data_IF_382155962286
#
_entry.id   IF_382155962286
#
_cell.length_a   1.000
_cell.length_b   1.000
_cell.length_c   1.000
_cell.angle_alpha   90.00
_cell.angle_beta   90.00
_cell.angle_gamma   90.00
#
_symmetry.space_group_name_H-M   'P 1'
#
loop_
_entity.id
_entity.type
_entity.pdbx_description
1 polymer ?
#
# COMPACT_ATOMS: atom_id res chain seq x y z
N UNK A 1 43.48 -26.32 -33.76
CA UNK A 1 42.63 -26.29 -34.66
C UNK A 1 41.86 -24.93 -33.99
N UNK A 2 41.60 -24.27 -35.11
CA UNK A 2 40.62 -22.82 -34.79
C UNK A 2 39.16 -23.37 -34.76
N UNK A 3 38.21 -22.13 -34.20
CA UNK A 3 36.85 -22.83 -34.06
C UNK A 3 35.93 -21.84 -35.15
N UNK A 4 35.29 -22.26 -36.04
CA UNK A 4 34.51 -21.27 -37.36
C UNK A 4 32.91 -21.29 -36.66
N UNK A 5 32.36 -20.27 -36.87
CA UNK A 5 31.04 -19.99 -36.97
C UNK A 5 30.43 -20.04 -38.19
N UNK A 6 29.87 -21.27 -38.95
CA UNK A 6 29.62 -21.10 -40.28
C UNK A 6 28.15 -20.89 -40.24
N UNK A 7 27.44 -20.00 -41.15
CA UNK A 7 26.19 -20.23 -41.39
C UNK A 7 25.88 -20.18 -42.46
N UNK A 8 24.61 -21.13 -42.63
CA UNK A 8 24.62 -21.96 -43.55
C UNK A 8 22.98 -22.36 -43.65
N UNK A 9 22.61 -22.65 -45.21
CA UNK A 9 21.25 -23.09 -45.54
C UNK A 9 21.23 -24.45 -45.83
N UNK A 10 20.01 -25.15 -45.79
CA UNK A 10 19.43 -26.14 -46.16
C UNK A 10 18.12 -25.88 -46.21
N UNK A 11 17.64 -26.56 -47.90
CA UNK A 11 16.48 -26.12 -48.10
C UNK A 11 15.95 -24.48 -48.06
N UNK A 12 14.80 -24.48 -47.37
CA UNK A 12 15.10 -22.80 -46.99
C UNK A 12 15.17 -22.39 -45.77
N UNK A 13 15.67 -22.91 -44.85
CA UNK A 13 16.39 -22.43 -43.64
C UNK A 13 17.77 -22.33 -43.28
N UNK A 14 17.89 -21.22 -42.58
CA UNK A 14 19.33 -21.08 -42.34
C UNK A 14 19.62 -21.74 -40.69
N UNK A 15 20.64 -21.98 -40.87
CA UNK A 15 21.03 -22.37 -39.47
C UNK A 15 22.92 -21.27 -39.23
N UNK A 16 23.26 -21.82 -37.90
CA UNK A 16 24.34 -21.89 -37.74
C UNK A 16 25.39 -22.36 -36.89
N UNK A 17 26.03 -23.00 -37.50
CA UNK A 17 27.11 -24.43 -37.43
C UNK A 17 28.79 -24.10 -36.77
N UNK A 18 28.75 -24.75 -35.73
CA UNK A 18 30.17 -24.38 -34.94
C UNK A 18 30.80 -25.41 -35.20
N UNK A 19 31.85 -25.07 -36.05
CA UNK A 19 33.11 -26.78 -36.30
C UNK A 19 34.67 -26.49 -36.22
N UNK A 20 35.00 -26.94 -35.75
CA UNK A 20 36.66 -26.83 -35.43
C UNK A 20 37.27 -27.77 -36.79
N UNK A 21 38.53 -26.40 -37.39
CA UNK A 21 39.33 -27.30 -38.52
C UNK A 21 40.79 -26.32 -38.47
N UNK A 22 41.77 -26.55 -39.19
CA UNK A 22 42.96 -25.62 -38.81
C UNK A 22 42.95 -24.42 -40.38
N UNK A 23 41.93 -24.65 -41.45
CA UNK A 23 41.96 -23.79 -42.24
C UNK A 23 40.38 -23.35 -42.43
N UNK A 24 40.13 -22.06 -42.73
CA UNK A 24 38.31 -21.65 -43.32
C UNK A 24 38.11 -22.05 -44.24
N UNK A 25 38.75 -22.64 -45.51
CA UNK A 25 38.10 -23.59 -46.53
C UNK A 25 38.10 -24.92 -46.14
N UNK A 26 38.98 -25.60 -45.11
CA UNK A 26 38.51 -26.48 -44.03
C UNK A 26 37.14 -26.82 -43.67
N UNK A 27 37.23 -25.57 -42.99
CA UNK A 27 35.52 -25.31 -42.09
C UNK A 27 34.54 -25.73 -43.54
N UNK A 28 34.72 -25.10 -44.49
CA UNK A 28 33.67 -24.80 -45.53
C UNK A 28 33.49 -26.88 -45.80
N UNK A 29 34.93 -26.96 -46.47
CA UNK A 29 34.69 -28.75 -47.22
C UNK A 29 34.09 -29.40 -46.43
N UNK A 30 33.96 -29.51 -45.16
CA UNK A 30 33.63 -30.67 -43.90
C UNK A 30 32.11 -29.73 -44.23
N UNK A 31 31.75 -29.07 -44.11
CA UNK A 31 29.82 -29.09 -43.87
C UNK A 31 29.47 -28.87 -45.32
N UNK A 32 29.94 -28.60 -46.47
CA UNK A 32 29.61 -28.88 -47.63
C UNK A 32 29.27 -30.03 -47.86
N UNK A 33 30.30 -31.60 -47.30
CA UNK A 33 30.22 -32.72 -47.35
C UNK A 33 29.15 -33.19 -46.77
N UNK A 34 28.58 -32.50 -45.97
CA UNK A 34 27.06 -33.08 -45.01
C UNK A 34 25.86 -32.71 -45.66
N UNK A 35 26.08 -31.72 -47.02
CA UNK A 35 25.12 -31.19 -47.89
C UNK A 35 24.30 -30.05 -47.35
N UNK A 36 25.27 -29.04 -47.21
CA UNK A 36 25.09 -27.98 -46.64
C UNK A 36 25.36 -26.63 -47.20
N UNK A 37 24.74 -25.85 -48.02
CA UNK A 37 25.08 -24.45 -48.69
C UNK A 37 25.48 -23.63 -47.58
N UNK A 38 27.00 -23.28 -47.85
CA UNK A 38 27.66 -22.27 -46.85
C UNK A 38 27.14 -20.70 -47.30
N UNK A 39 26.28 -19.48 -46.40
CA UNK A 39 26.25 -18.60 -46.73
C UNK A 39 27.16 -17.80 -45.88
N UNK A 40 28.52 -17.76 -45.29
CA UNK A 40 29.34 -17.35 -44.39
C UNK A 40 30.33 -17.84 -43.62
N UNK A 41 31.64 -18.03 -43.16
CA UNK A 41 32.29 -17.97 -41.74
C UNK A 41 33.16 -17.02 -41.34
N UNK A 42 32.92 -17.11 -39.97
CA UNK A 42 33.58 -16.58 -38.85
C UNK A 42 34.55 -17.18 -37.81
N UNK A 43 36.07 -17.26 -37.87
CA UNK A 43 36.76 -17.15 -36.87
C UNK A 43 36.09 -16.61 -35.25
N UNK A 44 35.54 -17.62 -34.75
CA UNK A 44 35.21 -17.31 -33.36
C UNK A 44 36.48 -17.61 -31.92
N UNK A 45 36.01 -16.65 -31.14
CA UNK A 45 36.75 -17.15 -29.87
C UNK A 45 35.26 -17.74 -28.72
N UNK A 46 35.56 -18.97 -27.86
CA UNK A 46 35.10 -19.28 -27.02
C UNK A 46 34.55 -17.71 -25.94
N UNK A 47 35.30 -17.11 -26.10
CA UNK A 47 34.56 -15.89 -25.21
C UNK A 47 33.28 -15.04 -26.00
N UNK A 48 33.26 -15.67 -26.82
CA UNK A 48 31.86 -14.84 -28.11
C UNK A 48 30.21 -15.77 -27.78
N UNK A 49 30.34 -16.58 -27.00
CA UNK A 49 29.06 -17.52 -27.09
C UNK A 49 28.29 -16.87 -26.01
N UNK A 50 27.33 -16.26 -26.39
CA UNK A 50 25.98 -15.47 -25.76
C UNK A 50 24.79 -16.89 -25.94
N UNK A 51 25.04 -17.43 -24.67
CA UNK A 51 24.32 -19.05 -24.57
C UNK A 51 24.68 -20.10 -23.91
N UNK A 52 24.45 -20.64 -22.83
CA UNK A 52 24.86 -21.82 -21.89
C UNK A 52 24.86 -23.14 -23.16
N UNK A 53 26.19 -23.85 -22.57
CA UNK A 53 26.56 -25.09 -23.46
C UNK A 53 25.60 -26.50 -22.78
N UNK A 54 24.91 -27.19 -23.24
CA UNK A 54 24.24 -28.01 -22.87
C UNK A 54 24.44 -29.53 -23.53
N UNK A 55 24.78 -30.46 -22.91
CA UNK A 55 24.96 -31.71 -23.66
C UNK A 55 24.02 -32.25 -23.70
N UNK A 56 23.76 -32.88 -24.64
CA UNK A 56 22.37 -33.92 -24.89
C UNK A 56 23.04 -35.17 -25.50
N UNK A 57 21.86 -36.56 -25.22
CA UNK A 57 21.93 -37.77 -25.86
C UNK A 57 20.60 -38.14 -26.45
N UNK A 58 20.32 -38.13 -27.11
CA UNK A 58 19.17 -38.24 -28.24
C UNK A 58 18.86 -39.91 -28.98
N UNK A 59 17.35 -40.33 -28.89
CA UNK A 59 17.49 -41.72 -30.17
C UNK A 59 16.80 -40.79 -30.93
N UNK A 60 17.00 -40.92 -32.24
CA UNK A 60 16.30 -40.73 -33.68
C UNK A 60 15.39 -41.60 -34.07
N UNK A 61 14.41 -41.38 -33.91
CA UNK A 61 13.40 -42.08 -34.23
C UNK A 61 12.60 -42.93 -35.50
N UNK A 62 13.18 -42.30 -36.34
CA UNK A 62 13.03 -43.45 -37.53
C UNK A 62 14.24 -44.04 -37.75
N UNK A 63 15.38 -43.67 -37.20
CA UNK A 63 16.86 -44.46 -37.15
C UNK A 63 17.13 -45.23 -36.48
N UNK A 64 16.57 -45.41 -34.73
CA UNK A 64 17.07 -45.72 -33.77
C UNK A 64 18.30 -45.50 -33.69
N UNK A 65 19.08 -44.60 -34.58
CA UNK A 65 20.43 -44.78 -33.25
C UNK A 65 20.41 -43.48 -32.64
N UNK A 66 21.24 -43.69 -31.55
CA UNK A 66 21.83 -42.60 -30.43
C UNK A 66 22.96 -41.97 -31.03
N UNK A 67 22.61 -40.33 -30.92
CA UNK A 67 23.21 -39.61 -31.28
C UNK A 67 23.60 -38.40 -30.41
N UNK A 68 24.96 -38.89 -29.69
CA UNK A 68 25.71 -37.51 -28.45
C UNK A 68 26.00 -35.99 -29.23
N UNK A 69 25.49 -35.23 -28.07
CA UNK A 69 26.11 -33.48 -28.85
C UNK A 69 26.09 -32.49 -28.12
N UNK A 70 26.51 -31.53 -28.38
CA UNK A 70 26.43 -30.36 -27.34
C UNK A 70 25.84 -29.27 -28.30
N UNK A 71 24.67 -28.38 -27.61
CA UNK A 71 23.83 -27.61 -28.08
C UNK A 71 23.91 -26.38 -27.67
N UNK A 72 24.10 -25.14 -28.09
CA UNK A 72 24.26 -23.72 -26.96
C UNK A 72 22.75 -22.90 -27.12
N UNK A 73 22.38 -22.90 -25.66
CA UNK A 73 21.20 -22.07 -25.62
C UNK A 73 21.22 -21.52 -24.48
N UNK A 74 20.04 -20.31 -24.46
CA UNK A 74 19.41 -19.25 -23.81
C UNK A 74 18.74 -20.01 -22.53
N UNK A 75 17.99 -21.06 -22.62
CA UNK A 75 17.19 -21.80 -21.79
C UNK A 75 17.03 -23.44 -21.91
N UNK A 76 17.38 -24.47 -21.02
CA UNK A 76 17.50 -26.02 -20.90
C UNK A 76 16.48 -26.04 -21.77
N UNK A 77 15.12 -25.97 -21.40
CA UNK A 77 13.59 -26.22 -21.64
C UNK A 77 13.00 -25.78 -23.30
N UNK A 78 13.89 -24.34 -23.48
CA UNK A 78 13.84 -23.98 -24.73
C UNK A 78 14.28 -24.90 -25.75
N UNK A 79 15.61 -25.73 -25.50
CA UNK A 79 16.77 -26.49 -25.94
C UNK A 79 15.62 -27.78 -26.40
N UNK A 80 14.95 -28.53 -25.16
CA UNK A 80 14.42 -29.84 -25.04
C UNK A 80 13.20 -29.28 -26.09
N UNK A 81 12.30 -28.34 -26.00
CA UNK A 81 11.43 -28.04 -27.06
C UNK A 81 11.68 -28.02 -28.70
N UNK A 82 13.07 -27.45 -28.60
CA UNK A 82 13.94 -27.84 -30.21
C UNK A 82 14.30 -29.24 -30.58
N UNK A 83 14.50 -29.63 -29.54
CA UNK A 83 14.84 -31.47 -29.87
C UNK A 83 13.56 -32.50 -30.04
N UNK A 84 12.74 -32.05 -29.57
CA UNK A 84 11.64 -32.49 -29.08
C UNK A 84 10.44 -32.02 -30.46
N UNK A 85 10.12 -30.52 -30.89
CA UNK A 85 8.95 -30.09 -31.36
C UNK A 85 9.31 -29.65 -33.02
N UNK A 86 10.91 -29.50 -32.91
CA UNK A 86 11.54 -28.94 -34.19
C UNK A 86 12.55 -29.97 -34.77
N UNK A 87 13.23 -31.05 -34.17
CA UNK A 87 13.94 -32.56 -34.62
C UNK A 87 13.36 -33.54 -34.08
N UNK A 88 12.21 -33.72 -33.52
CA UNK A 88 11.58 -34.75 -33.51
C UNK A 88 12.15 -35.95 -32.87
N UNK A 89 13.35 -35.57 -31.83
CA UNK A 89 13.92 -36.31 -31.07
C UNK A 89 13.30 -36.78 -30.02
N UNK A 90 13.48 -38.44 -29.85
CA UNK A 90 13.45 -38.66 -28.05
C UNK A 90 14.54 -38.04 -27.01
N UNK A 91 14.52 -37.00 -26.26
CA UNK A 91 15.59 -37.28 -25.89
C UNK A 91 15.66 -38.07 -24.53
N UNK A 92 16.98 -38.72 -24.46
CA UNK A 92 17.57 -39.56 -23.07
C UNK A 92 17.88 -38.79 -21.81
N UNK A 93 18.84 -37.85 -22.21
CA UNK A 93 19.63 -36.97 -21.63
C UNK A 93 19.64 -36.02 -22.27
N UNK A 94 19.73 -34.73 -20.71
CA UNK A 94 19.59 -33.20 -21.95
C UNK A 94 20.58 -31.97 -20.09
N UNK A 95 21.74 -32.03 -20.07
CA UNK A 95 22.35 -31.60 -18.60
C UNK A 95 23.05 -30.38 -19.43
N UNK A 96 23.38 -29.37 -18.16
CA UNK A 96 24.26 -28.56 -18.96
C UNK A 96 26.13 -28.96 -18.95
N UNK A 97 26.83 -27.99 -18.64
CA UNK A 97 28.06 -28.69 -18.67
C UNK A 97 28.72 -28.14 -17.47
N UNK A 98 28.12 -27.59 -16.91
CA UNK A 98 28.37 -27.38 -15.09
C UNK A 98 28.01 -28.66 -14.48
N UNK A 99 26.99 -29.51 -15.21
CA UNK A 99 26.53 -30.68 -14.46
C UNK A 99 26.84 -31.92 -15.24
N UNK A 100 28.41 -32.10 -15.48
CA UNK A 100 28.80 -33.16 -16.54
C UNK A 100 29.34 -34.24 -15.36
N UNK A 101 29.71 -33.82 -14.50
CA UNK A 101 30.52 -34.49 -13.33
C UNK A 101 28.79 -35.55 -12.38
N UNK A 102 27.63 -34.88 -12.90
CA UNK A 102 26.41 -35.53 -11.61
C UNK A 102 26.24 -36.77 -12.04
N UNK A 103 25.69 -37.71 -10.82
CA UNK A 103 25.54 -38.67 -10.84
C UNK A 103 23.74 -38.84 -12.08
N UNK A 104 23.80 -40.38 -12.64
CA UNK A 104 23.03 -40.74 -13.68
C UNK A 104 21.58 -40.35 -12.86
N UNK A 105 21.50 -40.79 -11.74
CA UNK A 105 20.24 -40.67 -10.93
C UNK A 105 19.72 -38.60 -11.44
N UNK A 106 20.68 -38.35 -11.23
CA UNK A 106 20.19 -36.80 -11.25
C UNK A 106 20.09 -36.13 -12.84
N UNK A 107 20.86 -36.65 -13.48
CA UNK A 107 20.11 -36.43 -15.38
C UNK A 107 19.12 -37.30 -15.76
N UNK A 108 18.53 -38.17 -14.90
CA UNK A 108 17.22 -38.77 -14.97
C UNK A 108 16.76 -37.88 -14.44
N UNK A 109 16.46 -37.47 -13.31
CA UNK A 109 15.31 -36.22 -12.89
C UNK A 109 15.39 -35.10 -13.52
N UNK A 110 16.38 -34.37 -14.37
CA UNK A 110 16.23 -33.45 -14.94
C UNK A 110 15.33 -33.82 -16.30
N UNK A 111 15.73 -34.93 -17.22
CA UNK A 111 14.75 -35.35 -18.14
C UNK A 111 13.24 -35.31 -17.70
N UNK A 112 13.34 -35.96 -16.17
CA UNK A 112 11.17 -36.41 -16.28
C UNK A 112 10.88 -34.90 -15.68
N UNK A 113 12.11 -33.83 -15.28
CA UNK A 113 11.14 -32.87 -14.92
C UNK A 113 10.76 -32.20 -16.31
N UNK A 114 11.62 -32.19 -17.27
CA UNK A 114 11.37 -31.23 -18.55
C UNK A 114 10.34 -31.94 -19.30
N UNK A 115 9.88 -33.28 -19.20
CA UNK A 115 8.50 -33.96 -19.92
C UNK A 115 7.66 -33.30 -18.87
N UNK A 116 7.64 -33.37 -17.48
CA UNK A 116 6.82 -32.59 -16.82
C UNK A 116 6.56 -31.19 -16.93
N UNK A 117 7.29 -30.68 -17.34
CA UNK A 117 7.02 -28.95 -17.96
C UNK A 117 6.48 -28.77 -19.05
N UNK A 118 6.86 -29.50 -20.43
CA UNK A 118 6.06 -29.86 -21.59
C UNK A 118 4.66 -29.77 -21.35
N UNK A 119 4.18 -30.43 -20.77
CA UNK A 119 2.62 -31.41 -20.52
C UNK A 119 1.49 -30.00 -20.02
N UNK A 120 2.57 -29.10 -19.30
CA UNK A 120 1.44 -28.09 -18.72
C UNK A 120 1.89 -26.73 -19.74
N UNK A 121 2.57 -26.60 -20.84
CA UNK A 121 2.43 -25.40 -21.81
C UNK A 121 1.30 -25.37 -22.85
N UNK A 122 0.60 -26.19 -22.69
CA UNK A 122 -0.02 -26.49 -24.25
C UNK A 122 -1.36 -26.46 -23.76
N UNK A 123 -2.03 -26.04 -22.21
CA UNK A 123 -3.26 -25.33 -22.00
C UNK A 123 -3.43 -24.11 -21.24
N UNK A 124 -3.18 -22.99 -21.68
CA UNK A 124 -2.56 -21.69 -21.00
C UNK A 124 -2.35 -20.68 -21.80
N UNK A 125 -3.67 -20.66 -23.04
CA UNK A 125 -3.51 -19.63 -24.17
C UNK A 125 -4.97 -19.09 -24.67
N UNK A 126 -5.34 -18.13 -23.94
CA UNK A 126 -6.93 -17.14 -24.26
C UNK A 126 -7.13 -16.34 -23.12
N UNK A 127 -7.08 -14.82 -23.77
CA UNK A 127 -8.11 -13.90 -22.57
C UNK A 127 -7.29 -12.73 -22.17
N UNK A 128 -6.54 -12.01 -21.78
CA UNK A 128 -7.24 -10.65 -21.19
C UNK A 128 -6.70 -9.31 -21.88
N UNK A 129 -7.32 -8.23 -22.08
CA UNK A 129 -7.31 -7.08 -22.56
C UNK A 129 -8.45 -6.17 -22.85
N UNK A 130 -8.98 -4.75 -22.79
CA UNK A 130 -8.41 -3.77 -21.72
C UNK A 130 -9.54 -3.47 -21.02
N UNK A 131 -10.25 -1.77 -20.34
CA UNK A 131 -9.56 -0.50 -20.42
C UNK A 131 -9.94 0.19 -19.66
N UNK A 132 -9.76 1.47 -19.42
CA UNK A 132 -9.80 2.76 -18.36
C UNK A 132 -10.65 4.15 -18.83
N UNK A 133 -10.64 5.11 -18.29
CA UNK A 133 -10.99 6.61 -17.98
C UNK A 133 -12.31 6.69 -18.61
N UNK A 134 -12.60 8.27 -18.44
CA UNK A 134 -11.74 9.38 -17.46
C UNK A 134 -12.84 10.70 -17.11
N UNK A 135 -12.47 11.33 -15.52
CA UNK A 135 -12.91 12.87 -15.43
C UNK A 135 -13.88 13.78 -15.23
N UNK A 136 -13.94 14.62 -14.47
CA UNK A 136 -14.36 16.20 -14.56
C UNK A 136 -15.89 16.63 -14.65
N UNK A 137 -16.20 17.94 -14.19
CA UNK A 137 -15.60 19.36 -12.59
C UNK A 137 -16.92 20.69 -13.18
N UNK A 138 -17.34 21.76 -12.67
CA UNK A 138 -16.32 22.79 -11.91
C UNK A 138 -17.20 24.15 -11.33
N UNK A 139 -16.61 25.22 -11.02
CA UNK A 139 -17.54 26.43 -10.72
C UNK A 139 -18.42 26.67 -10.23
N UNK A 140 -18.85 28.11 -9.77
CA UNK A 140 -18.24 29.27 -9.19
C UNK A 140 -19.14 30.51 -8.89
N UNK A 141 -18.98 31.08 -7.25
CA UNK A 141 -19.08 32.72 -6.90
C UNK A 141 -21.16 33.15 -7.44
N UNK A 142 -21.47 34.68 -7.23
CA UNK A 142 -20.92 35.95 -6.25
C UNK A 142 -22.24 36.83 -6.15
N UNK A 143 -21.30 37.82 -5.48
CA UNK A 143 -22.26 39.24 -5.45
C UNK A 143 -21.77 40.27 -4.05
N UNK A 144 -22.07 41.52 -4.01
CA UNK A 144 -21.92 42.79 -3.08
C UNK A 144 -23.03 43.44 -3.38
N UNK A 145 -23.44 44.06 -1.99
CA UNK A 145 -24.25 45.76 -2.09
C UNK A 145 -24.48 45.99 -0.90
N UNK A 146 -24.22 47.30 -0.12
CA UNK A 146 -24.79 48.22 0.69
C UNK A 146 -23.37 48.94 1.08
N UNK A 147 -23.78 50.37 1.01
CA UNK A 147 -22.18 51.01 0.90
C UNK A 147 -22.09 53.12 1.54
N UNK A 148 -23.19 52.57 2.08
CA UNK A 148 -23.54 54.28 2.46
C UNK A 148 -23.85 54.49 3.99
N UNK A 149 -25.01 53.53 4.65
CA UNK A 149 -24.82 53.85 5.98
C UNK A 149 -23.20 53.20 7.06
N UNK A 150 -22.94 52.29 6.16
CA UNK A 150 -21.36 51.50 7.11
C UNK A 150 -20.21 53.01 6.88
N UNK A 151 -20.13 53.49 6.17
CA UNK A 151 -19.30 54.80 6.34
C UNK A 151 -19.35 55.28 7.60
N UNK A 152 -20.62 56.08 8.39
CA UNK A 152 -20.23 56.29 9.49
C UNK A 152 -19.88 55.51 10.98
N UNK A 153 -19.68 54.51 10.53
CA UNK A 153 -19.96 52.95 11.72
C UNK A 153 -18.32 52.75 11.70
N UNK A 154 -18.11 52.79 10.25
CA UNK A 154 -16.50 52.70 10.08
C UNK A 154 -16.05 53.71 10.46
N UNK A 155 -16.23 54.71 10.10
CA UNK A 155 -15.64 56.01 10.77
C UNK A 155 -15.43 55.92 12.13
N UNK A 156 -16.21 55.72 13.07
CA UNK A 156 -16.10 55.39 14.70
C UNK A 156 -15.28 54.08 14.84
N UNK A 157 -15.33 52.99 14.53
CA UNK A 157 -14.92 51.88 14.38
C UNK A 157 -13.33 52.31 14.22
N UNK A 158 -12.75 52.93 12.83
CA UNK A 158 -11.52 52.92 12.63
C UNK A 158 -10.73 53.83 13.83
N UNK A 159 -11.11 55.01 14.49
CA UNK A 159 -10.64 55.55 15.21
C UNK A 159 -10.46 54.41 16.54
N UNK A 160 -11.47 54.21 17.00
CA UNK A 160 -10.97 52.65 18.12
C UNK A 160 -9.93 51.64 17.51
N UNK A 161 -9.57 51.44 16.24
CA UNK A 161 -8.41 50.76 15.95
C UNK A 161 -7.37 51.55 16.44
N UNK A 162 -7.22 52.75 15.40
CA UNK A 162 -5.98 53.60 15.53
C UNK A 162 -5.42 54.14 17.05
N UNK A 163 -6.43 54.18 17.92
CA UNK A 163 -6.69 54.05 19.21
C UNK A 163 -5.41 52.71 19.86
N UNK A 164 -6.44 52.03 19.85
CA UNK A 164 -5.44 50.44 19.77
C UNK A 164 -4.41 50.06 19.08
N UNK A 165 -3.96 50.52 18.02
CA UNK A 165 -3.01 50.99 17.24
C UNK A 165 -1.85 51.53 18.14
N UNK A 166 -1.84 52.33 18.35
CA UNK A 166 -1.40 53.34 19.29
C UNK A 166 -1.10 52.55 20.42
N UNK A 167 -1.86 52.34 21.42
CA UNK A 167 -0.91 51.33 22.24
C UNK A 167 -0.25 50.34 22.30
N UNK A 168 -0.53 49.43 21.17
CA UNK A 168 0.42 48.96 20.43
C UNK A 168 1.81 49.35 20.50
N UNK A 169 1.81 50.41 19.69
CA UNK A 169 3.04 51.07 19.62
C UNK A 169 4.08 51.52 20.65
N UNK A 170 3.25 51.95 21.54
CA UNK A 170 3.76 52.65 22.72
C UNK A 170 3.98 52.33 24.17
N UNK A 171 2.83 50.85 24.63
CA UNK A 171 3.25 49.83 25.93
C UNK A 171 4.18 48.64 25.23
N UNK A 172 5.37 48.79 25.77
CA UNK A 172 6.56 47.93 25.71
C UNK A 172 6.34 47.35 26.33
N UNK A 173 5.46 47.01 27.99
CA UNK A 173 5.45 46.40 28.94
C UNK A 173 4.17 45.26 28.44
N UNK A 174 3.43 45.40 27.43
CA UNK A 174 2.32 44.50 27.27
C UNK A 174 2.84 43.97 26.01
N UNK A 175 2.69 44.74 25.25
CA UNK A 175 2.99 43.94 23.53
C UNK A 175 4.86 43.56 23.12
N UNK A 176 5.88 44.15 23.75
CA UNK A 176 7.27 43.66 23.40
C UNK A 176 7.45 43.44 22.24
N UNK A 177 6.95 44.27 21.30
CA UNK A 177 7.10 44.43 19.93
C UNK A 177 8.75 44.85 19.43
N UNK A 178 9.17 43.94 18.88
CA UNK A 178 10.67 43.66 17.85
C UNK A 178 10.41 44.97 17.15
N UNK A 179 11.59 45.76 16.64
CA UNK A 179 12.04 46.74 16.09
C UNK A 179 10.74 46.84 14.86
N UNK A 180 11.26 45.54 13.79
CA UNK A 180 10.58 45.61 12.42
C UNK A 180 9.44 45.67 12.33
N UNK A 181 8.77 45.01 14.00
CA UNK A 181 7.46 45.00 14.18
C UNK A 181 6.90 45.99 14.24
N UNK A 182 7.17 46.78 15.02
CA UNK A 182 6.96 48.70 15.65
C UNK A 182 6.80 49.08 14.28
N UNK A 183 7.51 49.28 13.59
CA UNK A 183 8.16 50.01 12.40
C UNK A 183 6.50 49.62 10.95
N UNK A 184 6.69 48.28 11.03
CA UNK A 184 5.35 47.61 10.40
C UNK A 184 3.64 48.21 10.99
N UNK A 185 3.90 48.68 11.97
CA UNK A 185 2.90 48.95 13.10
C UNK A 185 2.26 50.83 12.78
N UNK A 186 3.49 51.21 12.48
CA UNK A 186 3.64 52.48 12.47
C UNK A 186 3.51 52.94 10.90
N UNK A 187 3.60 52.17 9.70
CA UNK A 187 3.47 52.50 8.51
C UNK A 187 2.04 51.85 8.65
N UNK A 188 1.21 50.61 9.06
CA UNK A 188 -0.50 50.66 9.14
C UNK A 188 -1.43 52.12 9.66
N UNK A 189 -0.56 52.73 10.78
CA UNK A 189 -1.21 53.35 11.27
C UNK A 189 -1.18 54.94 10.60
N UNK A 190 0.13 55.23 10.15
CA UNK A 190 -0.13 56.83 9.02
C UNK A 190 -0.87 56.18 8.27
N UNK A 191 -0.96 54.64 7.60
CA UNK A 191 -1.96 54.39 5.97
C UNK A 191 -3.21 54.73 6.51
N UNK A 192 -3.77 54.41 8.06
CA UNK A 192 -4.55 54.85 8.15
C UNK A 192 -5.23 55.70 8.27
N UNK A 193 -4.58 56.42 8.88
CA UNK A 193 -4.58 58.27 8.80
C UNK A 193 -4.71 58.83 7.88
N UNK A 194 -3.81 58.41 6.87
CA UNK A 194 -3.81 58.91 5.08
C UNK A 194 -4.71 58.39 4.50
N UNK A 195 -5.95 57.30 4.92
CA UNK A 195 -6.83 56.49 3.93
C UNK A 195 -8.41 57.60 4.75
N UNK A 196 -8.29 57.47 5.63
CA UNK A 196 -9.27 58.12 6.85
C UNK A 196 -9.88 59.61 5.82
N UNK A 197 -9.08 60.29 5.71
CA UNK A 197 -9.18 61.58 4.75
C UNK A 197 -9.73 61.35 3.76
N UNK A 198 -9.97 60.14 2.79
CA UNK A 198 -10.45 59.81 1.39
C UNK A 198 -11.87 59.08 1.36
N UNK A 199 -12.83 58.79 2.36
CA UNK A 199 -14.30 58.39 1.80
C UNK A 199 -14.45 57.09 1.37
N UNK A 200 -13.30 56.18 1.71
CA UNK A 200 -13.70 54.61 1.33
C UNK A 200 -13.45 53.70 2.32
N UNK A 201 -15.08 53.64 2.75
CA UNK A 201 -14.81 52.87 4.08
C UNK A 201 -14.58 51.02 3.37
N UNK A 202 -14.71 50.59 2.44
CA UNK A 202 -14.08 49.61 1.65
C UNK A 202 -12.93 49.51 2.18
N UNK A 203 -12.08 49.99 1.77
CA UNK A 203 -10.44 50.05 1.86
C UNK A 203 -10.59 50.54 3.79
N UNK A 204 -11.04 51.20 4.21
CA UNK A 204 -11.07 51.21 5.38
C UNK A 204 -10.90 50.05 6.38
N UNK A 205 -12.22 49.52 6.40
CA UNK A 205 -12.73 48.34 6.89
C UNK A 205 -11.37 47.28 6.73
N UNK A 206 -11.21 47.31 5.20
CA UNK A 206 -10.38 45.70 4.78
C UNK A 206 -8.93 46.32 5.43
N UNK A 207 -8.42 47.65 5.50
CA UNK A 207 -6.97 48.01 6.34
C UNK A 207 -6.98 48.02 8.10
N UNK A 208 -8.00 48.33 8.72
CA UNK A 208 -8.71 48.31 10.07
C UNK A 208 -8.89 46.76 10.65
N UNK A 209 -9.18 46.09 9.65
CA UNK A 209 -9.74 44.48 9.85
C UNK A 209 -7.91 43.77 9.91
N UNK A 210 -7.04 43.82 8.55
CA UNK A 210 -5.82 43.92 8.46
C UNK A 210 -4.68 44.28 9.69
N UNK A 211 -5.11 45.18 10.31
CA UNK A 211 -4.29 46.03 11.83
C UNK A 211 -4.91 45.02 12.94
N UNK A 212 -6.35 44.70 12.98
CA UNK A 212 -6.39 43.80 14.17
C UNK A 212 -6.25 42.37 13.80
N UNK A 213 -6.19 41.67 12.81
CA UNK A 213 -5.52 40.54 12.38
C UNK A 213 -4.30 40.34 12.87
N UNK A 214 -3.34 41.64 12.77
CA UNK A 214 -2.01 41.41 13.30
C UNK A 214 -1.80 42.18 14.90
N UNK A 215 -2.59 42.73 15.35
CA UNK A 215 -2.72 42.75 16.51
C UNK A 215 -2.98 41.52 17.37
N UNK A 216 -4.29 40.53 16.83
CA UNK A 216 -5.17 39.39 17.86
C UNK A 216 -3.84 38.10 17.65
N UNK A 217 -3.72 37.99 16.39
CA UNK A 217 -1.96 37.06 16.36
C UNK A 217 -1.37 37.55 17.00
N UNK A 218 -0.97 38.39 17.67
CA UNK A 218 -0.01 38.67 19.11
C UNK A 218 -0.31 38.41 19.96
N UNK A 219 -1.71 39.18 20.24
CA UNK A 219 -2.50 38.93 21.82
C UNK A 219 -2.78 37.50 22.06
N UNK A 220 -3.40 36.63 20.54
CA UNK A 220 -2.97 35.36 21.13
C UNK A 220 -1.72 34.88 21.26
N UNK A 221 -0.40 34.64 20.69
CA UNK A 221 0.35 34.38 21.22
C UNK A 221 1.09 34.93 23.07
N UNK A 222 0.89 35.47 23.26
CA UNK A 222 0.55 36.21 24.75
C UNK A 222 -0.12 35.34 25.65
N UNK A 223 -1.50 35.72 25.05
CA UNK A 223 -2.68 34.71 25.95
C UNK A 223 -2.39 32.91 26.09
N UNK A 224 -1.86 32.42 24.84
CA UNK A 224 -1.05 31.13 24.90
C UNK A 224 0.33 30.88 25.55
N UNK A 225 1.02 31.66 25.78
CA UNK A 225 1.88 31.94 26.70
C UNK A 225 1.81 32.26 28.62
N UNK A 226 1.31 33.16 28.62
CA UNK A 226 0.98 34.01 30.09
C UNK A 226 -0.24 33.31 30.26
N UNK A 227 -1.24 32.97 29.91
CA UNK A 227 -2.80 32.67 30.20
C UNK A 227 -3.55 33.67 31.26
N UNK A 228 -2.26 35.23 31.48
CA UNK A 228 -3.58 35.80 32.35
C UNK A 228 -4.86 36.52 32.03
N UNK A 229 -5.35 37.05 32.80
CA UNK A 229 -6.61 37.74 32.99
C UNK A 229 -6.76 39.19 31.57
N UNK A 230 -5.88 39.64 32.00
CA UNK A 230 -5.39 41.05 31.13
C UNK A 230 -5.20 40.67 29.68
N UNK A 231 -5.00 39.20 29.58
CA UNK A 231 -4.32 39.10 28.10
C UNK A 231 -5.91 38.49 27.36
N UNK A 232 -6.43 37.78 28.42
CA UNK A 232 -8.01 37.36 27.25
C UNK A 232 -8.89 38.41 27.39
N UNK A 233 -8.69 39.44 27.99
CA UNK A 233 -9.57 41.01 28.12
C UNK A 233 -9.05 41.19 26.86
N UNK A 234 -7.88 41.60 26.58
CA UNK A 234 -7.14 42.39 25.38
C UNK A 234 -7.95 41.27 23.74
N UNK A 235 -7.94 40.23 23.73
CA UNK A 235 -7.74 39.23 22.63
C UNK A 235 -9.64 39.40 22.62
N UNK A 236 -10.72 39.48 23.65
CA UNK A 236 -12.05 39.34 23.43
C UNK A 236 -12.27 40.92 22.96
N UNK A 237 -11.74 42.09 23.43
CA UNK A 237 -11.78 42.85 22.60
C UNK A 237 -11.37 43.34 21.45
N UNK A 238 -10.33 43.10 21.07
CA UNK A 238 -10.00 42.24 19.29
C UNK A 238 -10.88 41.53 18.71
N UNK A 239 -11.74 40.69 19.17
CA UNK A 239 -12.64 40.02 18.71
C UNK A 239 -13.86 40.59 18.47
N UNK A 240 -14.32 41.59 19.43
CA UNK A 240 -15.44 42.10 19.43
C UNK A 240 -15.25 43.36 17.96
N UNK A 241 -13.75 44.39 18.18
CA UNK A 241 -13.56 44.88 17.48
C UNK A 241 -13.62 44.46 15.83
N UNK A 242 -13.54 43.29 15.73
CA UNK A 242 -13.54 42.24 14.25
C UNK A 242 -14.15 42.10 13.53
N UNK A 243 -15.51 41.61 14.65
CA UNK A 243 -16.99 41.10 14.71
C UNK A 243 -18.01 43.01 14.46
N UNK A 244 -17.32 43.71 15.13
CA UNK A 244 -18.24 45.13 14.53
C UNK A 244 -16.97 45.53 13.22
N UNK A 245 -15.90 45.78 13.01
CA UNK A 245 -15.90 45.63 11.23
C UNK A 245 -16.71 45.03 10.45
N UNK A 246 -17.32 43.93 10.75
CA UNK A 246 -17.53 43.09 9.64
C UNK A 246 -16.81 41.89 9.45
N UNK A 247 -15.91 41.55 9.95
CA UNK A 247 -14.97 40.56 9.82
C UNK A 247 -15.51 39.23 10.42
N UNK A 248 -15.30 38.26 9.65
CA UNK A 248 -15.64 36.75 9.75
C UNK A 248 -14.61 35.73 10.16
N UNK A 249 -13.67 36.51 11.16
CA UNK A 249 -12.48 35.92 11.50
C UNK A 249 -12.74 36.66 13.54
N UNK A 250 -12.36 35.47 13.96
CA UNK A 250 -12.07 35.30 15.39
C UNK A 250 -11.15 34.93 16.11
N UNK A 251 -10.33 35.11 16.95
CA UNK A 251 -9.45 34.26 17.65
C UNK A 251 -9.78 33.70 18.34
N UNK A 252 -9.78 31.87 18.64
CA UNK A 252 -9.96 31.42 19.65
C UNK A 252 -8.82 30.70 19.88
N UNK A 253 -8.72 30.05 21.19
CA UNK A 253 -7.93 29.39 21.96
C UNK A 253 -7.55 27.96 21.00
N UNK A 254 -6.77 27.77 20.76
CA UNK A 254 -6.89 26.15 19.57
C UNK A 254 -7.54 25.14 20.70
N UNK A 255 -7.34 25.28 21.97
CA UNK A 255 -7.56 24.07 22.92
C UNK A 255 -9.38 24.25 23.09
N UNK A 256 -10.13 24.99 22.85
CA UNK A 256 -11.34 25.82 23.20
C UNK A 256 -12.05 25.67 21.57
N UNK A 257 -11.97 25.55 20.59
CA UNK A 257 -11.91 25.49 19.13
C UNK A 257 -12.00 24.82 18.57
N UNK A 258 -13.59 23.95 18.81
CA UNK A 258 -14.40 23.08 18.03
C UNK A 258 -13.61 22.31 17.11
N UNK A 259 -13.98 23.51 15.77
CA UNK A 259 -13.40 23.26 14.56
C UNK A 259 -11.75 23.21 14.50
N UNK A 260 -10.87 23.76 15.09
CA UNK A 260 -9.79 23.19 14.70
C UNK A 260 -9.68 21.90 15.53
N UNK A 261 -10.21 21.45 16.81
CA UNK A 261 -10.14 19.71 17.53
C UNK A 261 -10.82 18.96 15.81
N UNK A 262 -11.86 19.65 15.07
CA UNK A 262 -12.53 18.83 14.53
C UNK A 262 -11.32 18.57 13.20
N UNK A 263 -10.68 19.59 12.78
CA UNK A 263 -9.07 19.42 11.59
C UNK A 263 -8.10 18.57 11.78
N UNK A 264 -7.68 18.52 13.38
CA UNK A 264 -6.99 17.82 14.19
C UNK A 264 -7.48 16.13 14.35
N UNK A 265 -8.34 15.93 14.14
CA UNK A 265 -9.03 14.62 14.31
C UNK A 265 -9.11 14.05 12.39
N UNK A 266 -9.96 15.24 11.84
CA UNK A 266 -9.72 15.07 10.23
C UNK A 266 -8.81 14.37 9.84
N UNK A 267 -7.41 15.67 9.76
CA UNK A 267 -6.01 15.30 9.56
C UNK A 267 -5.60 13.98 9.96
N UNK A 268 -5.70 13.60 11.63
CA UNK A 268 -5.36 12.45 11.74
C UNK A 268 -5.75 11.01 10.96
N UNK A 269 -7.15 11.13 11.39
CA UNK A 269 -8.03 10.00 10.10
C UNK A 269 -7.54 10.07 8.89
N UNK A 270 -7.10 11.23 7.98
CA UNK A 270 -6.88 11.67 6.52
C UNK A 270 -5.51 10.97 6.39
N UNK A 271 -4.59 10.89 7.51
CA UNK A 271 -3.30 10.63 7.63
C UNK A 271 -2.97 9.57 7.78
N UNK A 272 -3.70 8.60 8.93
CA UNK A 272 -3.86 7.04 8.80
C UNK A 272 -4.21 6.52 7.91
N UNK A 273 -5.61 7.07 6.88
CA UNK A 273 -5.68 6.67 5.53
C UNK A 273 -5.12 6.05 4.53
N UNK A 274 -4.13 7.59 4.57
CA UNK A 274 -3.36 7.64 3.60
C UNK A 274 -1.93 6.96 3.94
N UNK A 275 -1.39 6.63 5.50
CA UNK A 275 -0.80 5.37 5.42
C UNK A 275 -1.22 3.70 4.62
N UNK A 276 -2.49 4.42 5.09
CA UNK A 276 -2.89 2.84 4.99
C UNK A 276 -2.84 2.24 3.20
N UNK A 277 -3.30 3.53 2.36
CA UNK A 277 -3.00 3.34 0.68
C UNK A 277 -1.53 2.55 0.55
N UNK A 278 -0.76 3.34 1.16
CA UNK A 278 0.82 3.32 1.03
C UNK A 278 1.16 1.89 1.14
N UNK A 279 0.82 1.19 2.40
CA UNK A 279 0.34 -0.14 2.49
C UNK A 279 0.11 -1.31 1.69
N UNK A 280 -1.05 -0.42 1.47
CA UNK A 280 -1.70 -1.24 0.23
C UNK A 280 -0.99 -1.40 -1.48
N UNK A 281 -0.41 -0.03 -1.91
CA UNK A 281 0.79 0.11 -2.47
C UNK A 281 1.71 -0.63 -2.64
N UNK A 282 2.14 -0.95 -1.00
CA UNK A 282 3.56 -1.52 -1.12
C UNK A 282 3.40 -3.30 -1.21
N UNK A 283 2.35 -3.45 -0.96
CA UNK A 283 1.85 -4.96 -1.42
C UNK A 283 1.04 -5.32 -2.92
N UNK A 284 1.18 -4.31 -3.74
CA UNK A 284 0.59 -4.64 -5.27
C UNK A 284 1.65 -3.77 -5.66
N UNK A 285 2.79 -4.31 -5.38
CA UNK A 285 4.38 -4.44 -6.84
C UNK A 285 3.78 -5.26 -7.99
N UNK A 286 4.94 -3.69 -8.87
CA UNK A 286 4.53 -4.50 -10.37
C UNK A 286 4.56 -6.14 -10.02
N UNK A 287 4.34 -6.42 -11.00
CA UNK A 287 4.68 -8.02 -11.18
C UNK A 287 5.56 -7.93 -12.59
N UNK A 288 6.34 -8.60 -12.01
CA UNK A 288 7.29 -8.80 -13.31
C UNK A 288 6.64 -9.96 -14.62
N UNK A 289 6.84 -9.26 -15.28
CA UNK A 289 6.63 -10.42 -16.67
C UNK A 289 7.43 -11.76 -17.09
N UNK A 290 6.37 -12.47 -16.49
CA UNK A 290 7.37 -13.90 -16.38
C UNK A 290 7.18 -14.76 -17.74
N UNK A 291 8.25 -15.09 -18.12
CA UNK A 291 7.93 -16.16 -19.24
C UNK A 291 7.95 -17.17 -18.74
N UNK A 292 6.26 -17.65 -18.79
CA UNK A 292 5.86 -19.04 -18.37
C UNK A 292 6.63 -20.01 -19.67
N UNK A 293 7.33 -20.08 -20.29
CA UNK A 293 7.98 -21.21 -21.01
C UNK A 293 9.35 -21.54 -20.47
N UNK A 294 10.20 -20.63 -19.57
CA UNK A 294 11.41 -21.00 -19.14
C UNK A 294 11.32 -22.22 -17.77
N UNK A 295 12.51 -22.30 -17.83
CA UNK A 295 12.56 -23.62 -17.40
C UNK A 295 12.28 -23.50 -15.54
N UNK A 296 13.04 -21.51 -15.25
CA UNK A 296 12.59 -21.91 -14.25
C UNK A 296 11.22 -21.71 -13.33
N UNK A 297 10.44 -20.90 -14.05
CA UNK A 297 8.76 -20.80 -14.06
C UNK A 297 8.41 -22.20 -13.91
N UNK A 298 8.45 -23.11 -15.17
CA UNK A 298 8.39 -24.53 -14.65
C UNK A 298 8.37 -25.24 -13.93
N UNK A 299 9.77 -25.33 -13.27
CA UNK A 299 10.25 -25.92 -12.01
C UNK A 299 9.78 -25.59 -10.94
N UNK A 300 9.30 -24.00 -10.81
CA UNK A 300 8.32 -23.73 -9.52
C UNK A 300 7.13 -24.12 -9.24
N UNK A 301 6.77 -24.09 -10.64
CA UNK A 301 5.45 -24.75 -11.09
C UNK A 301 5.25 -26.28 -10.47
N UNK A 302 6.11 -27.12 -10.49
CA UNK A 302 6.64 -28.19 -10.65
C UNK A 302 6.61 -28.83 -8.97
N UNK A 303 7.74 -27.73 -8.06
CA UNK A 303 7.87 -27.80 -7.49
C UNK A 303 6.84 -27.45 -5.96
N UNK A 304 5.80 -26.11 -6.60
CA UNK A 304 4.64 -26.02 -5.84
C UNK A 304 3.93 -27.16 -5.58
N UNK A 305 3.37 -27.80 -7.07
CA UNK A 305 2.62 -29.01 -6.77
C UNK A 305 3.28 -29.88 -5.98
N UNK A 306 4.44 -30.06 -5.75
CA UNK A 306 5.03 -31.32 -4.57
C UNK A 306 5.15 -30.46 -3.45
N UNK A 307 4.85 -29.60 -2.95
CA UNK A 307 4.74 -28.74 -1.85
C UNK A 307 3.39 -29.20 -1.19
N UNK A 308 2.33 -28.61 -2.21
CA UNK A 308 0.95 -28.71 -1.94
C UNK A 308 0.59 -29.93 -1.59
N UNK A 309 0.80 -31.22 -2.24
CA UNK A 309 0.93 -32.72 -2.02
C UNK A 309 0.93 -33.36 -0.35
N UNK A 310 2.85 -32.53 -0.19
CA UNK A 310 3.08 -32.57 1.57
C UNK A 310 2.37 -31.85 2.04
N UNK A 311 1.79 -31.19 1.95
CA UNK A 311 0.60 -30.27 2.61
C UNK A 311 -0.75 -30.85 3.30
N UNK A 312 -1.17 -31.81 2.20
CA UNK A 312 -1.91 -32.52 2.08
C UNK A 312 -1.81 -34.14 2.87
N UNK A 313 -0.67 -34.26 3.78
CA UNK A 313 0.04 -35.39 3.43
C UNK A 313 -0.11 -35.04 5.07
N UNK A 314 0.43 -33.64 5.61
CA UNK A 314 0.62 -33.22 6.73
C UNK A 314 -0.13 -33.32 7.51
N UNK A 315 -1.67 -32.69 6.38
CA UNK A 315 -2.96 -32.59 7.03
C UNK A 315 -3.53 -33.65 7.31
N UNK A 316 -3.13 -34.91 7.01
CA UNK A 316 -3.70 -36.33 7.65
C UNK A 316 -2.95 -37.00 8.25
N UNK A 317 -1.94 -36.71 8.66
CA UNK A 317 -0.95 -36.77 9.64
C UNK A 317 -1.36 -35.64 10.93
N UNK A 318 -2.31 -34.23 10.65
CA UNK A 318 -2.39 -33.76 12.19
C UNK A 318 -3.80 -34.80 12.68
N UNK A 319 -4.85 -34.98 11.33
CA UNK A 319 -6.05 -35.72 11.40
C UNK A 319 -5.74 -36.72 12.39
N UNK A 320 -5.12 -37.68 11.88
CA UNK A 320 -4.59 -38.98 12.69
C UNK A 320 -4.13 -39.14 14.16
N UNK A 321 -3.78 -37.56 14.11
CA UNK A 321 -2.91 -37.10 15.69
C UNK A 321 -3.30 -36.82 16.08
N UNK A 322 -5.10 -36.12 16.15
CA UNK A 322 -5.96 -35.06 16.69
C UNK A 322 -6.18 -35.02 17.73
N UNK A 323 -5.63 -36.09 18.92
CA UNK A 323 -5.93 -36.37 20.21
C UNK A 323 -4.60 -36.14 21.06
N UNK A 324 -3.69 -35.92 20.04
CA UNK A 324 -2.10 -35.13 20.94
C UNK A 324 -2.11 -34.07 20.54
N UNK A 325 -3.20 -33.30 19.89
CA UNK A 325 -3.43 -31.59 19.51
C UNK A 325 -3.91 -31.56 20.80
N UNK A 326 -5.09 -32.29 21.16
CA UNK A 326 -6.26 -31.71 22.03
C UNK A 326 -5.45 -31.97 23.74
N UNK A 327 -4.50 -32.71 23.52
CA UNK A 327 -4.72 -33.15 24.91
C UNK A 327 -3.14 -32.12 25.78
N UNK A 328 -2.90 -31.63 27.21
CA UNK A 328 -1.76 -31.24 27.22
C UNK A 328 -0.46 -31.92 27.71
N UNK A 329 -0.43 -33.40 27.48
CA UNK A 329 0.61 -34.31 27.95
C UNK A 329 1.90 -33.42 27.61
N UNK A 330 2.82 -33.18 28.61
CA UNK A 330 4.74 -32.74 28.19
C UNK A 330 4.91 -33.91 27.35
N UNK A 331 5.01 -34.76 27.50
CA UNK A 331 5.55 -36.29 26.95
C UNK A 331 5.54 -36.27 25.31
N UNK A 332 4.65 -35.37 24.96
CA UNK A 332 4.02 -35.12 23.28
C UNK A 332 4.54 -34.16 23.08
N UNK A 333 4.95 -32.86 23.89
CA UNK A 333 5.33 -31.83 23.30
C UNK A 333 6.40 -31.35 22.07
N UNK A 334 7.29 -32.34 22.22
CA UNK A 334 8.39 -32.33 21.04
C UNK A 334 7.91 -33.34 19.81
N UNK A 335 6.96 -33.87 19.62
CA UNK A 335 6.56 -34.64 18.18
C UNK A 335 5.09 -33.62 17.66
N UNK A 336 4.41 -32.57 19.09
CA UNK A 336 3.87 -31.80 18.38
C UNK A 336 4.36 -30.48 17.80
N UNK A 337 5.17 -29.87 18.71
CA UNK A 337 6.47 -29.02 18.07
C UNK A 337 6.52 -29.30 16.12
N UNK A 338 7.42 -30.51 16.15
CA UNK A 338 7.76 -31.01 15.06
C UNK A 338 6.38 -31.11 14.14
N UNK A 339 5.38 -31.42 13.68
CA UNK A 339 4.80 -31.64 13.38
C UNK A 339 3.99 -30.36 13.07
N UNK A 340 4.13 -28.90 14.20
CA UNK A 340 4.03 -27.91 13.47
C UNK A 340 4.82 -26.39 13.08
N UNK A 341 5.73 -27.34 13.49
CA UNK A 341 7.40 -26.94 12.26
C UNK A 341 6.85 -27.49 10.59
N UNK A 342 6.86 -28.49 11.05
CA UNK A 342 7.00 -29.39 9.09
C UNK A 342 6.06 -28.45 8.65
N UNK A 343 4.82 -28.55 9.52
CA UNK A 343 3.66 -27.55 8.77
C UNK A 343 3.85 -25.94 8.38
N UNK A 344 4.19 -25.23 9.60
CA UNK A 344 4.64 -23.86 8.76
C UNK A 344 6.28 -23.71 7.94
N UNK A 345 6.89 -24.44 8.01
CA UNK A 345 7.76 -24.76 6.46
C UNK A 345 7.49 -25.21 5.40
N UNK A 346 6.38 -25.75 5.15
CA UNK A 346 5.53 -26.33 3.82
C UNK A 346 4.61 -25.04 3.51
N UNK A 347 3.98 -24.59 4.69
CA UNK A 347 3.20 -23.21 4.07
C UNK A 347 3.99 -22.01 3.73
N UNK A 348 5.35 -21.47 3.98
CA UNK A 348 6.28 -20.83 3.87
C UNK A 348 6.74 -21.12 2.44
N UNK A 349 7.22 -22.35 1.94
CA UNK A 349 7.34 -22.53 1.03
C UNK A 349 6.83 -22.51 -0.15
N UNK A 350 5.09 -22.98 0.19
CA UNK A 350 4.30 -22.91 -0.94
C UNK A 350 3.77 -21.64 -1.15
N UNK A 351 3.94 -20.59 -0.21
CA UNK A 351 3.48 -18.72 -0.43
C UNK A 351 4.75 -18.02 -0.79
N UNK A 352 5.79 -19.00 -0.84
CA UNK A 352 7.32 -18.00 -1.52
C UNK A 352 7.34 -18.65 -3.28
N UNK A 353 6.81 -20.09 -3.22
CA UNK A 353 6.42 -20.65 -4.74
C UNK A 353 5.09 -20.01 -5.79
N UNK A 354 4.16 -19.66 -4.92
CA UNK A 354 2.98 -18.99 -5.53
C UNK A 354 3.54 -17.49 -5.96
N UNK A 355 3.92 -16.93 -5.12
CA UNK A 355 5.01 -15.49 -5.18
C UNK A 355 5.25 -15.50 -6.82
N UNK A 356 6.57 -16.41 -6.27
CA UNK A 356 7.66 -16.41 -7.84
C UNK A 356 6.76 -16.83 -9.06
N UNK A 357 5.64 -17.43 -8.96
CA UNK A 357 4.53 -18.28 -9.42
C UNK A 357 4.07 -16.73 -10.68
N UNK A 358 3.53 -15.85 -9.36
CA UNK A 358 3.35 -14.82 -9.88
C UNK A 358 3.51 -13.01 -10.11
N UNK A 359 5.05 -13.39 -10.18
CA UNK A 359 5.48 -12.14 -10.80
C UNK A 359 6.08 -11.49 -9.73
N UNK A 360 5.92 -11.88 -8.26
CA UNK A 360 6.33 -10.84 -7.30
C UNK A 360 7.56 -10.97 -6.19
N UNK A 361 8.44 -10.09 -6.23
CA UNK A 361 9.69 -10.02 -5.74
C UNK A 361 8.90 -10.23 -3.88
N UNK A 362 9.00 -11.61 -3.46
CA UNK A 362 8.66 -12.01 -2.75
C UNK A 362 9.54 -12.74 -1.11
N UNK A 363 9.88 -12.22 -0.23
CA UNK A 363 10.93 -12.20 0.57
C UNK A 363 10.20 -13.02 2.04
N UNK A 364 11.25 -13.58 2.78
CA UNK A 364 10.50 -13.77 4.04
C UNK A 364 10.58 -13.06 5.19
N UNK A 365 11.50 -11.78 5.04
CA UNK A 365 12.00 -10.46 5.44
C UNK A 365 10.43 -9.13 5.30
N UNK A 366 10.53 -9.52 4.13
CA UNK A 366 9.14 -8.83 3.24
C UNK A 366 7.70 -9.19 4.23
N UNK A 367 7.44 -10.15 4.04
CA UNK A 367 6.51 -10.98 4.17
C UNK A 367 5.66 -10.56 6.33
N UNK A 368 7.37 -11.08 6.95
CA UNK A 368 7.21 -10.59 7.99
C UNK A 368 7.29 -9.34 8.52
N UNK A 369 8.03 -8.37 8.17
CA UNK A 369 7.49 -6.88 8.28
C UNK A 369 6.30 -6.77 8.05
N UNK A 370 5.79 -7.27 6.37
CA UNK A 370 4.60 -6.51 6.03
C UNK A 370 3.37 -6.89 7.08
N UNK A 371 3.42 -8.16 7.48
CA UNK A 371 2.33 -9.11 8.64
C UNK A 371 2.31 -7.87 9.76
N UNK A 372 3.52 -7.52 10.42
CA UNK A 372 3.88 -6.69 11.42
C UNK A 372 3.03 -5.35 10.87
N UNK A 373 3.42 -4.82 10.40
CA UNK A 373 2.98 -3.41 9.62
C UNK A 373 1.52 -3.27 9.56
N UNK A 374 0.53 -4.53 9.08
CA UNK A 374 -0.88 -4.85 9.12
C UNK A 374 -1.07 -4.41 10.94
N UNK A 375 -0.60 -5.87 11.34
CA UNK A 375 -0.94 -5.96 12.70
C UNK A 375 -1.01 -4.07 13.15
N UNK A 376 -0.23 -3.68 13.42
CA UNK A 376 -0.15 -2.05 13.61
C UNK A 376 -0.39 -1.27 13.40
N UNK A 377 -1.05 -1.11 12.18
CA UNK A 377 -2.30 -0.33 11.69
C UNK A 377 -3.43 -0.93 12.37
N UNK A 378 -3.81 -2.34 12.16
CA UNK A 378 -5.03 -2.71 12.66
C UNK A 378 -5.47 -1.58 14.12
N UNK A 379 -4.58 -2.11 14.85
CA UNK A 379 -4.18 -1.65 16.36
C UNK A 379 -4.66 -0.16 16.06
N UNK A 380 -3.45 0.58 15.68
CA UNK A 380 -3.26 2.06 15.61
C UNK A 380 -4.80 2.36 15.09
N UNK A 381 -6.19 1.94 14.26
CA UNK A 381 -6.89 2.31 13.71
C UNK A 381 -8.00 2.12 14.69
N UNK A 382 -7.86 0.94 15.46
CA UNK A 382 -8.97 0.66 16.49
C UNK A 382 -8.93 1.94 17.83
N UNK A 383 -7.77 1.97 18.11
CA UNK A 383 -7.33 3.27 19.11
C UNK A 383 -8.04 4.47 18.63
N UNK A 384 -8.02 4.51 17.29
CA UNK A 384 -8.80 6.00 16.99
C UNK A 384 -10.39 5.82 16.91
N UNK A 385 -11.26 5.02 17.04
CA UNK A 385 -12.13 4.50 17.01
C UNK A 385 -12.82 4.61 18.48
N UNK A 386 -11.79 3.85 19.73
CA UNK A 386 -12.52 4.03 20.87
C UNK A 386 -13.15 5.43 21.17
N UNK A 387 -12.84 6.75 20.87
CA UNK A 387 -13.11 7.59 21.60
C UNK A 387 -14.80 8.10 20.78
N UNK A 388 -14.27 7.62 19.68
CA UNK A 388 -15.73 7.96 18.82
C UNK A 388 -16.97 7.17 19.20
N UNK A 389 -16.78 6.08 19.49
CA UNK A 389 -17.94 5.12 20.21
C UNK A 389 -18.38 5.37 21.16
N UNK A 390 -17.48 6.42 22.41
CA UNK A 390 -17.87 6.63 23.10
C UNK A 390 -18.50 7.89 23.61
N UNK A 391 -18.24 8.76 22.56
CA UNK A 391 -18.87 9.75 21.95
C UNK A 391 -20.16 9.31 21.35
N UNK A 392 -20.74 8.69 20.45
CA UNK A 392 -21.45 7.85 20.02
C UNK A 392 -22.53 7.56 21.25
N UNK A 393 -21.89 6.73 22.20
CA UNK A 393 -23.03 5.89 23.22
C UNK A 393 -23.18 7.12 24.16
N UNK A 394 -22.53 7.88 24.58
CA UNK A 394 -23.06 9.40 25.38
C UNK A 394 -24.00 9.91 24.38
N UNK A 395 -24.20 10.69 23.29
CA UNK A 395 -24.99 11.28 22.48
C UNK A 395 -26.30 10.60 22.21
N UNK A 396 -26.20 8.71 22.12
CA UNK A 396 -27.28 8.62 22.12
C UNK A 396 -28.21 8.58 23.60
N UNK A 397 -27.05 8.04 24.64
CA UNK A 397 -27.89 8.29 25.85
C UNK A 397 -28.89 10.05 26.19
N UNK A 398 -27.96 11.18 25.45
CA UNK A 398 -28.87 12.14 25.76
C UNK A 398 -29.71 12.46 24.78
N UNK A 399 -29.99 12.11 23.50
CA UNK A 399 -31.38 11.84 22.82
C UNK A 399 -32.38 10.91 23.32
N UNK A 400 -32.18 9.89 23.61
CA UNK A 400 -33.20 9.24 24.80
C UNK A 400 -33.36 9.55 25.80
N UNK A 401 -33.09 10.57 26.77
CA UNK A 401 -33.03 10.83 27.68
C UNK A 401 -34.12 12.14 27.37
N UNK A 402 -33.61 12.84 26.34
CA UNK A 402 -34.39 13.59 25.60
C UNK A 402 -35.76 13.44 25.17
N UNK A 403 -36.02 12.60 24.41
CA UNK A 403 -37.07 11.55 23.53
C UNK A 403 -38.04 11.38 24.85
N UNK A 404 -37.17 10.53 25.63
CA UNK A 404 -38.18 10.07 26.99
C UNK A 404 -38.58 10.98 27.89
N UNK A 405 -38.26 12.09 27.89
CA UNK A 405 -38.77 13.06 28.59
C UNK A 405 -40.02 14.19 28.11
N UNK A 406 -39.98 14.43 26.85
CA UNK A 406 -40.62 14.95 25.78
C UNK A 406 -41.91 13.86 25.55
N UNK A 407 -41.94 12.45 25.76
CA UNK A 407 -42.78 12.33 25.22
C UNK A 407 -43.66 12.24 27.33
N UNK A 408 -42.67 11.91 28.39
CA UNK A 408 -43.95 12.15 29.33
C UNK A 408 -44.31 13.63 29.77
N UNK A 409 -44.03 14.41 28.78
CA UNK A 409 -44.47 15.76 29.50
C UNK A 409 -45.62 16.15 28.04
N UNK A 410 -46.21 14.87 27.16
CA UNK A 410 -46.97 15.19 26.50
C UNK A 410 -47.00 16.15 24.80
N UNK A 411 -45.50 16.82 24.94
CA UNK A 411 -45.10 17.83 24.23
C UNK A 411 -44.90 17.45 22.86
N UNK A 412 -44.48 16.30 22.63
CA UNK A 412 -44.73 15.47 20.67
C UNK A 412 -44.84 14.08 21.22
N UNK A 413 -45.61 13.65 20.32
CA UNK A 413 -46.20 11.97 19.94
C UNK A 413 -44.70 11.32 19.64
N UNK A 414 -43.61 11.26 20.34
CA UNK A 414 -42.72 10.40 20.16
C UNK A 414 -42.86 9.53 20.64
N UNK A 415 -43.05 8.50 19.73
CA UNK A 415 -43.34 6.96 19.45
C UNK A 415 -41.92 6.90 20.29
N UNK A 416 -41.56 5.99 21.06
CA UNK A 416 -40.34 5.26 21.35
C UNK A 416 -40.08 3.97 21.07
N UNK A 417 -38.96 4.17 20.11
CA UNK A 417 -38.80 2.65 19.53
C UNK A 417 -37.85 1.99 20.11
N UNK A 418 -38.27 1.05 21.37
CA UNK A 418 -37.46 0.11 21.70
C UNK A 418 -36.63 -0.44 21.09
N UNK A 419 -36.98 -1.23 19.83
CA UNK A 419 -36.11 -2.04 19.34
C UNK A 419 -34.37 -1.06 19.11
N UNK A 420 -33.80 0.57 19.34
CA UNK A 420 -33.39 0.97 19.52
C UNK A 420 -32.15 1.01 20.86
N UNK A 421 -33.15 0.27 22.00
CA UNK A 421 -32.86 -0.22 22.73
C UNK A 421 -31.44 -1.42 22.81
N UNK A 422 -32.22 -2.31 22.24
CA UNK A 422 -31.08 -3.64 21.51
C UNK A 422 -29.79 -3.09 20.75
N UNK A 423 -29.74 -2.16 19.94
CA UNK A 423 -28.65 -1.66 19.22
C UNK A 423 -27.83 -0.73 20.04
N UNK A 424 -28.14 -0.02 21.13
CA UNK A 424 -27.85 0.94 21.93
C UNK A 424 -27.01 -0.04 22.84
N UNK A 425 -27.53 -1.07 23.78
CA UNK A 425 -26.76 -2.17 24.48
C UNK A 425 -25.74 -3.05 23.63
N UNK A 426 -26.07 -3.17 22.34
CA UNK A 426 -25.24 -3.60 21.34
C UNK A 426 -23.60 -2.48 21.49
N UNK A 427 -23.90 -1.40 21.16
CA UNK A 427 -22.74 -0.03 21.25
C UNK A 427 -22.26 -0.35 22.31
N UNK A 428 -23.24 -0.33 23.69
CA UNK A 428 -22.48 -0.46 25.17
C UNK A 428 -21.84 -1.54 25.09
N UNK A 429 -21.76 -3.35 24.55
CA UNK A 429 -21.35 -4.13 24.62
C UNK A 429 -19.63 -4.09 24.06
N UNK A 430 -19.94 -3.19 22.42
CA UNK A 430 -18.96 -3.13 21.63
C UNK A 430 -17.85 -2.26 22.29
N UNK A 431 -18.19 -1.24 22.76
CA UNK A 431 -17.49 -0.03 23.95
C UNK A 431 -16.70 -0.91 24.87
N UNK A 432 -17.50 -1.76 25.66
CA UNK A 432 -16.51 -2.56 26.79
C UNK A 432 -15.38 -3.32 26.28
N UNK A 433 -16.02 -4.25 25.24
CA UNK A 433 -15.05 -4.93 24.72
C UNK A 433 -13.86 -4.37 23.86
N UNK A 434 -13.55 -3.24 23.04
CA UNK A 434 -12.76 -2.19 22.86
C UNK A 434 -12.21 -1.50 23.96
N UNK A 435 -12.83 -1.45 25.06
CA UNK A 435 -11.40 -1.08 25.89
C UNK A 435 -10.81 -2.03 26.84
N UNK A 436 -11.12 -3.51 27.16
CA UNK A 436 -10.95 -4.32 27.09
C UNK A 436 -9.70 -5.05 26.04
N UNK A 437 -9.42 -4.51 24.92
CA UNK A 437 -8.46 -4.92 23.77
C UNK A 437 -7.61 -3.97 24.24
N UNK A 438 -6.26 -4.72 24.82
CA UNK A 438 -5.07 -4.50 25.13
C UNK A 438 -4.47 -4.85 24.03
N UNK A 439 -4.71 -5.46 23.13
CA UNK A 439 -3.74 -6.34 21.72
C UNK A 439 -4.74 -6.84 21.36
N UNK A 440 -3.86 -7.14 19.58
CA UNK A 440 -4.80 -7.86 18.59
C UNK A 440 -5.08 -9.15 18.98
N UNK A 441 -5.06 -9.77 19.70
CA UNK A 441 -5.38 -11.10 19.65
C UNK A 441 -6.04 -11.44 20.36
N UNK A 442 -6.41 -10.40 21.63
CA UNK A 442 -7.72 -9.69 22.48
C UNK A 442 -8.88 -9.29 21.90
N UNK A 443 -8.20 -8.37 20.86
CA UNK A 443 -9.64 -7.46 19.90
C UNK A 443 -9.76 -8.05 19.10
N UNK A 444 -9.38 -9.51 18.17
CA UNK A 444 -9.74 -10.06 17.73
C UNK A 444 -10.66 -11.49 18.36
N UNK A 445 -10.43 -11.91 19.87
CA UNK A 445 -10.95 -12.79 20.42
C UNK A 445 -12.44 -11.81 21.12
N UNK A 446 -12.33 -10.43 21.05
CA UNK A 446 -13.46 -10.00 21.57
C UNK A 446 -14.30 -9.65 20.52
N UNK A 447 -13.80 -9.17 19.58
CA UNK A 447 -15.00 -9.34 18.23
C UNK A 447 -15.47 -10.48 17.96
N UNK A 448 -14.73 -12.20 18.47
CA UNK A 448 -15.50 -13.33 17.79
C UNK A 448 -17.02 -13.09 18.81
N UNK A 449 -16.54 -13.05 20.33
CA UNK A 449 -17.47 -12.98 21.13
C UNK A 449 -18.39 -11.62 20.96
N UNK A 450 -18.09 -10.68 20.46
CA UNK A 450 -19.02 -9.53 19.97
C UNK A 450 -20.06 -10.07 18.75
N UNK A 451 -19.51 -10.69 17.81
CA UNK A 451 -20.12 -11.33 16.63
C UNK A 451 -21.72 -12.62 17.21
N UNK A 452 -20.44 -13.52 18.33
CA UNK A 452 -21.80 -13.99 18.47
C UNK A 452 -22.94 -13.96 19.36
N UNK A 453 -22.84 -12.52 20.53
CA UNK A 453 -23.53 -11.79 20.84
C UNK A 453 -24.84 -11.38 20.09
N UNK A 454 -24.01 -10.79 18.95
CA UNK A 454 -24.93 -10.04 17.69
C UNK A 454 -25.86 -10.80 17.07
N UNK A 455 -25.28 -12.25 16.88
CA UNK A 455 -26.19 -13.40 16.10
C UNK A 455 -27.42 -13.74 17.40
N UNK A 456 -27.04 -14.27 18.48
CA UNK A 456 -27.68 -14.52 19.40
C UNK A 456 -28.52 -14.10 20.01
N UNK A 457 -28.35 -12.42 20.02
CA UNK A 457 -29.54 -11.17 19.80
C UNK A 457 -30.24 -11.27 19.10
N UNK A 458 -30.02 -10.78 17.52
CA UNK A 458 -31.21 -10.50 16.59
C UNK A 458 -31.31 -12.18 16.00
N UNK A 459 -30.97 -12.89 16.55
CA UNK A 459 -32.13 -14.21 16.51
C UNK A 459 -33.20 -14.23 17.70
N UNK A 460 -33.33 -13.98 18.94
CA UNK A 460 -34.14 -13.54 19.92
C UNK A 460 -34.62 -12.47 20.45
N UNK A 461 -34.27 -11.32 19.56
CA UNK A 461 -35.52 -9.91 19.72
C UNK A 461 -35.50 -9.54 18.59
#
# INVERSE_FOLDING_TARGET
MKKYKVSVSKGQKKYTIIISAFSEDEAKEKIHKEGYSVLGVEEFSDRELIGQKFIFQVKDKDKKEIKNGIVIGKDIFKVYLKLRDELFYDVIYLYSEQDKKSDEKEKIKIINTLQEQYNILKGVKIQDQEKEEEKNQRSLLNQEFHLKKDLEETYKLIDFVLFKLKNVIEDKNIYNLDSEQRLKFQDIYNNIIKIKKSTNAAKLKQIGELALLKIGNIELKNLEKLNTKKSKELLNETNKLLKNIGSNRQFIERNKDIKALFELYSSNFNNAFKKFLDIKNFFTQKKEEIDKSSYSYLKTVILLKKYKIKFQENSKELEKNFFLFLLPFKKNQEKKAHILLKRRVIQQNISLLEAKKSGKIYSYTFVKKGYNKIIGFVLSYFYLIKPFLFFIVIFYSFFFIISFNLQYYSLLDVNINYNGLFYFLLLIILLVFTQLSKGFISLVFNFVIFTFIFIVGVVNF
#
